data_IF_248568166204
#
_entry.id   IF_248568166204
#
_cell.length_a   1.000
_cell.length_b   1.000
_cell.length_c   1.000
_cell.angle_alpha   90.00
_cell.angle_beta   90.00
_cell.angle_gamma   90.00
#
_symmetry.space_group_name_H-M   'P 1'
#
loop_
_entity.id
_entity.type
_entity.pdbx_description
1 polymer ?
#
# COMPACT_ATOMS: atom_id res chain seq x y z
N UNK A 1 -14.04 11.26 -16.81
CA UNK A 1 -13.06 11.07 -17.52
C UNK A 1 -13.29 9.08 -16.98
N UNK A 2 -12.94 8.28 -17.77
CA UNK A 2 -12.72 6.89 -17.35
C UNK A 2 -11.22 6.77 -17.93
N UNK A 3 -10.42 6.31 -17.32
CA UNK A 3 -8.89 5.98 -17.24
C UNK A 3 -8.68 4.26 -16.83
N UNK A 4 -8.14 3.62 -17.62
CA UNK A 4 -7.97 2.06 -16.75
C UNK A 4 -6.29 1.59 -16.52
N UNK A 5 -5.75 1.46 -15.58
CA UNK A 5 -4.44 1.30 -15.66
C UNK A 5 -3.35 1.90 -16.56
N UNK A 6 -3.91 3.79 -16.19
CA UNK A 6 -3.16 4.96 -17.09
C UNK A 6 -1.91 5.04 -17.04
N UNK A 7 -0.80 4.60 -15.88
CA UNK A 7 0.48 5.12 -15.52
C UNK A 7 0.94 3.57 -15.41
N UNK A 8 0.73 2.75 -16.38
CA UNK A 8 1.41 1.20 -17.12
C UNK A 8 2.34 1.71 -17.80
N UNK A 9 3.60 1.17 -17.49
CA UNK A 9 4.81 1.65 -18.67
C UNK A 9 5.19 3.07 -18.71
N UNK A 10 4.73 3.55 -17.42
CA UNK A 10 5.38 4.87 -17.76
C UNK A 10 6.66 5.06 -16.80
N UNK A 11 7.65 5.58 -16.93
CA UNK A 11 8.67 5.61 -16.07
C UNK A 11 8.47 6.81 -14.86
N UNK A 12 9.28 6.91 -13.79
CA UNK A 12 8.77 7.49 -12.86
C UNK A 12 8.96 8.97 -13.04
N UNK A 13 9.41 9.57 -13.80
CA UNK A 13 9.03 11.69 -14.26
C UNK A 13 7.49 11.52 -14.90
N UNK A 14 7.75 10.60 -15.66
CA UNK A 14 6.29 10.67 -16.61
C UNK A 14 4.92 10.12 -15.91
N UNK A 15 5.54 9.19 -14.82
CA UNK A 15 4.39 9.29 -13.43
C UNK A 15 3.92 10.29 -12.66
N UNK A 16 4.81 11.47 -12.12
CA UNK A 16 4.68 12.39 -11.53
C UNK A 16 3.78 13.39 -12.32
N UNK A 17 4.28 13.96 -14.05
CA UNK A 17 3.53 14.74 -14.33
C UNK A 17 2.37 14.11 -14.63
N UNK A 18 2.08 13.04 -14.94
CA UNK A 18 0.68 12.49 -15.19
C UNK A 18 -0.23 12.48 -14.03
N UNK A 19 0.26 12.26 -12.65
CA UNK A 19 -0.33 12.53 -11.08
C UNK A 19 -0.86 13.83 -11.15
N UNK A 20 0.25 14.86 -11.81
CA UNK A 20 -0.25 16.21 -11.90
C UNK A 20 -1.17 16.63 -12.66
N UNK A 21 -1.40 16.14 -13.88
CA UNK A 21 -2.04 16.44 -14.65
C UNK A 21 -3.84 15.51 -13.91
N UNK A 22 -3.86 14.69 -13.83
CA UNK A 22 -4.87 14.21 -12.60
C UNK A 22 -5.69 15.14 -12.10
N UNK A 23 -4.70 15.45 -11.03
CA UNK A 23 -5.22 16.15 -10.19
C UNK A 23 -5.88 17.15 -10.35
N UNK A 24 -5.42 18.03 -11.61
CA UNK A 24 -5.36 19.36 -11.93
C UNK A 24 -7.14 19.11 -12.89
N UNK A 25 -7.19 17.89 -13.66
CA UNK A 25 -8.50 17.37 -14.36
C UNK A 25 -9.73 17.44 -13.05
N UNK A 26 -9.58 16.48 -11.94
CA UNK A 26 -9.94 16.35 -10.83
C UNK A 26 -10.80 17.53 -10.36
N UNK A 27 -10.39 19.17 -10.06
CA UNK A 27 -10.72 19.72 -9.75
C UNK A 27 -12.45 20.42 -10.74
N UNK A 28 -12.41 19.78 -12.00
CA UNK A 28 -13.69 20.25 -12.61
C UNK A 28 -14.22 19.12 -13.23
N UNK A 29 -13.78 17.97 -13.20
CA UNK A 29 -14.03 17.16 -13.80
C UNK A 29 -14.12 15.19 -12.78
N UNK A 30 -15.32 14.56 -12.76
CA UNK A 30 -15.46 13.47 -12.25
C UNK A 30 -14.07 12.53 -12.95
N UNK A 31 -12.99 11.97 -12.29
CA UNK A 31 -12.10 11.26 -12.93
C UNK A 31 -12.31 9.70 -12.42
N UNK A 32 -12.67 8.96 -12.76
CA UNK A 32 -12.78 7.49 -12.26
C UNK A 32 -11.78 6.72 -12.97
N UNK A 33 -10.50 6.01 -12.17
CA UNK A 33 -9.04 5.44 -12.52
C UNK A 33 -9.04 4.03 -11.57
N UNK A 34 -8.63 3.04 -13.17
CA UNK A 34 -8.26 1.68 -12.03
C UNK A 34 -7.12 1.90 -12.33
N UNK A 35 -6.48 1.00 -11.01
CA UNK A 35 -5.19 1.03 -11.20
C UNK A 35 -4.51 -0.62 -9.97
N UNK A 36 -3.86 -1.18 -10.68
CA UNK A 36 -3.29 -2.04 -9.37
C UNK A 36 -1.98 -1.13 -8.65
N UNK A 37 -1.44 -0.52 -9.25
CA UNK A 37 -0.60 0.60 -8.86
C UNK A 37 -0.89 1.38 -7.41
N UNK A 38 -1.01 0.75 -6.60
CA UNK A 38 -1.40 1.50 -4.88
C UNK A 38 -0.77 2.96 -4.98
N UNK A 39 0.80 2.80 -4.83
CA UNK A 39 1.31 4.07 -5.10
C UNK A 39 0.62 5.07 -5.71
N UNK A 40 0.37 5.16 -6.77
CA UNK A 40 -0.17 6.09 -7.61
C UNK A 40 -1.92 6.53 -6.75
N UNK A 41 -2.38 5.80 -6.27
CA UNK A 41 -3.79 6.33 -5.37
C UNK A 41 -3.36 7.01 -4.01
N UNK A 42 -2.31 7.27 -3.59
CA UNK A 42 -2.00 7.97 -2.53
C UNK A 42 -1.79 9.34 -2.43
N UNK A 43 -1.18 9.50 -4.11
CA UNK A 43 -0.77 11.17 -4.15
C UNK A 43 -2.18 11.59 -5.03
N UNK A 44 -3.11 10.91 -5.81
CA UNK A 44 -3.84 11.54 -6.73
C UNK A 44 -5.37 11.05 -6.11
N UNK A 45 -5.71 10.27 -4.88
CA UNK A 45 -7.17 9.68 -4.90
C UNK A 45 -7.79 10.71 -4.18
N UNK A 46 -8.82 11.28 -4.35
CA UNK A 46 -9.99 11.66 -3.11
C UNK A 46 -10.87 10.63 -2.29
N UNK A 47 -11.37 9.51 -3.28
CA UNK A 47 -12.33 8.40 -2.82
C UNK A 47 -11.54 7.11 -3.42
N UNK A 48 -11.37 6.06 -2.47
CA UNK A 48 -11.07 5.04 -3.22
C UNK A 48 -12.02 3.22 -3.35
N UNK A 49 -11.68 3.09 -4.20
CA UNK A 49 -13.05 2.13 -4.31
C UNK A 49 -12.57 0.50 -4.05
N UNK A 50 -12.35 -0.29 -3.12
CA UNK A 50 -11.32 -1.51 -3.43
C UNK A 50 -12.78 -2.40 -3.71
N UNK A 51 -11.99 -3.27 -5.03
CA UNK A 51 -13.06 -4.15 -5.66
C UNK A 51 -12.52 -5.72 -5.43
N UNK A 52 -13.40 -6.40 -5.60
CA UNK A 52 -12.99 -8.10 -5.40
C UNK A 52 -13.75 -8.81 -5.65
N UNK A 53 -13.49 -9.47 -7.35
CA UNK A 53 -14.58 -10.42 -8.13
C UNK A 53 -16.49 -9.59 -8.48
N UNK A 54 -16.01 -8.79 -8.61
CA UNK A 54 -16.98 -7.86 -9.24
C UNK A 54 -17.84 -7.31 -7.70
N UNK A 55 -17.35 -7.04 -6.78
CA UNK A 55 -17.89 -6.69 -5.12
C UNK A 55 -17.26 -5.53 -4.44
N UNK A 56 -17.92 -4.51 -4.54
CA UNK A 56 -17.16 -3.14 -3.68
C UNK A 56 -16.96 -3.96 -2.34
N UNK A 57 -15.63 -3.72 -1.66
CA UNK A 57 -15.72 -4.08 -0.36
C UNK A 57 -15.62 -3.30 0.36
N UNK A 58 -15.08 -2.01 -0.10
CA UNK A 58 -14.99 -1.02 0.73
C UNK A 58 -14.98 0.63 -0.08
N UNK A 59 -14.96 1.81 0.44
CA UNK A 59 -15.82 3.25 -0.72
C UNK A 59 -15.39 3.90 0.13
N UNK A 60 -14.17 4.52 0.44
CA UNK A 60 -13.79 5.26 1.44
C UNK A 60 -12.77 6.65 1.02
N UNK A 61 -12.44 7.33 1.83
CA UNK A 61 -11.05 8.43 1.80
C UNK A 61 -10.04 7.25 2.10
N UNK A 62 -8.82 7.94 1.32
CA UNK A 62 -7.45 6.99 1.75
C UNK A 62 -7.17 7.33 3.08
N UNK A 63 -7.32 8.40 3.76
CA UNK A 63 -6.84 8.48 5.18
C UNK A 63 -7.85 7.21 6.42
N UNK A 64 -9.22 7.38 5.79
CA UNK A 64 -10.37 6.72 6.73
C UNK A 64 -10.01 5.48 6.45
N UNK A 65 -9.31 4.77 5.65
CA UNK A 65 -9.43 3.10 4.99
C UNK A 65 -7.87 2.40 5.94
N UNK A 66 -7.05 4.02 5.71
CA UNK A 66 -5.58 3.89 6.03
C UNK A 66 -5.50 3.64 7.72
N UNK A 67 -6.77 4.06 8.71
CA UNK A 67 -6.94 3.97 9.87
C UNK A 67 -6.99 2.46 10.29
N UNK A 68 -8.06 1.89 9.96
CA UNK A 68 -8.09 0.34 9.85
C UNK A 68 -7.03 -0.47 10.18
N UNK A 69 -5.39 0.34 9.87
CA UNK A 69 -4.69 -0.37 9.96
C UNK A 69 -3.37 0.06 11.19
N UNK A 70 -3.71 0.98 11.89
CA UNK A 70 -3.21 2.08 12.73
C UNK A 70 -2.77 0.93 13.98
N UNK A 71 -1.25 0.84 14.65
CA UNK A 71 -0.89 -0.08 15.56
C UNK A 71 -1.05 -1.38 15.07
N UNK A 72 -1.40 -1.88 13.80
CA UNK A 72 -1.29 -3.33 13.10
C UNK A 72 0.30 -3.47 12.03
N UNK A 73 1.32 -2.48 11.97
CA UNK A 73 1.85 -1.92 10.58
C UNK A 73 3.09 -2.07 12.21
N UNK A 74 4.25 -2.85 11.24
CA UNK A 74 5.47 -3.07 12.31
C UNK A 74 6.56 -3.33 11.41
N UNK A 75 7.85 -2.70 11.96
CA UNK A 75 9.46 -3.08 11.02
C UNK A 75 9.63 -4.04 12.28
N UNK A 76 10.25 -4.93 12.24
CA UNK A 76 11.36 -6.11 12.21
C UNK A 76 12.12 -6.13 12.08
N UNK A 77 13.65 -6.00 12.55
CA UNK A 77 14.92 -6.08 11.85
C UNK A 77 15.33 -7.46 12.67
N UNK A 78 15.67 -8.48 11.93
CA UNK A 78 16.33 -9.84 12.47
C UNK A 78 17.49 -10.16 11.40
N UNK A 79 18.37 -11.38 11.65
CA UNK A 79 19.58 -12.16 10.86
C UNK A 79 18.58 -12.41 9.97
N UNK A 80 19.54 -11.87 8.53
CA UNK A 80 18.93 -12.51 7.29
C UNK A 80 18.39 -14.16 7.35
N UNK A 81 19.03 -15.48 8.12
CA UNK A 81 18.54 -16.24 8.28
C UNK A 81 16.80 -16.51 8.86
N UNK A 82 16.63 -15.53 9.02
CA UNK A 82 15.12 -15.53 10.03
C UNK A 82 14.30 -14.82 9.42
N UNK A 83 14.73 -14.66 7.73
CA UNK A 83 13.45 -13.90 6.97
C UNK A 83 12.37 -14.82 6.82
N UNK A 84 12.37 -16.08 5.98
CA UNK A 84 12.00 -16.81 5.60
C UNK A 84 10.70 -17.27 6.55
N UNK A 85 11.34 -17.62 7.61
CA UNK A 85 10.22 -18.26 8.99
C UNK A 85 9.21 -16.83 8.76
N UNK A 86 9.78 -15.28 9.25
CA UNK A 86 8.81 -14.54 9.47
C UNK A 86 8.16 -14.53 8.07
N UNK A 87 8.61 -14.01 7.05
CA UNK A 87 8.03 -14.07 5.72
C UNK A 87 6.40 -15.11 5.43
N UNK A 88 6.90 -16.12 6.36
CA UNK A 88 5.61 -16.77 5.76
C UNK A 88 4.43 -17.25 7.48
N UNK A 89 5.30 -16.77 8.57
CA UNK A 89 3.90 -16.38 9.20
C UNK A 89 3.03 -15.40 9.52
N UNK A 90 3.69 -14.35 8.86
CA UNK A 90 3.24 -13.40 8.59
C UNK A 90 3.03 -11.94 7.56
N UNK A 91 2.27 -11.49 7.17
CA UNK A 91 1.74 -10.77 5.89
C UNK A 91 2.27 -10.03 5.58
N UNK A 92 3.90 -9.46 4.68
CA UNK A 92 4.54 -8.88 4.36
C UNK A 92 4.76 -7.85 3.27
N UNK A 93 4.53 -6.70 3.11
CA UNK A 93 4.44 -5.56 2.38
C UNK A 93 6.07 -5.34 2.17
N UNK A 94 6.97 -5.19 2.91
CA UNK A 94 8.06 -4.85 2.36
C UNK A 94 9.71 -5.83 3.00
N UNK A 95 10.82 -6.02 2.57
CA UNK A 95 11.69 -6.54 3.15
C UNK A 95 13.21 -5.67 2.24
N UNK A 96 14.00 -5.33 3.38
CA UNK A 96 14.82 -4.83 3.17
C UNK A 96 15.92 -5.28 3.63
N UNK A 97 16.85 -5.64 2.65
CA UNK A 97 17.99 -6.01 3.22
C UNK A 97 19.69 -4.70 3.54
N UNK A 98 20.08 -4.93 4.67
CA UNK A 98 21.51 -4.06 5.27
C UNK A 98 22.24 -5.01 5.95
N UNK A 99 22.85 -4.83 5.70
CA UNK A 99 24.33 -5.39 6.71
C UNK A 99 24.57 -6.88 6.89
N UNK A 100 23.71 -7.96 6.37
CA UNK A 100 23.50 -9.07 6.82
C UNK A 100 22.26 -9.36 7.64
N UNK A 101 21.22 -8.35 7.91
CA UNK A 101 20.23 -8.24 8.28
C UNK A 101 18.99 -8.18 7.58
N UNK A 102 18.35 -8.36 7.98
CA UNK A 102 16.71 -8.22 6.90
C UNK A 102 15.50 -7.48 7.63
N UNK A 103 15.24 -6.54 7.39
CA UNK A 103 14.23 -4.87 7.98
C UNK A 103 12.63 -5.54 7.11
N UNK A 104 11.65 -6.16 8.06
CA UNK A 104 11.12 -6.73 7.42
C UNK A 104 9.71 -5.68 7.60
N UNK A 105 9.08 -4.95 6.90
CA UNK A 105 7.51 -4.92 7.07
C UNK A 105 6.22 -6.00 7.42
N UNK A 106 5.63 -5.74 7.80
CA UNK A 106 4.64 -6.78 7.91
C UNK A 106 3.22 -6.21 9.14
N UNK A 107 2.46 -7.04 9.01
CA UNK A 107 1.07 -6.55 9.66
C UNK A 107 0.67 -7.86 10.58
N UNK A 108 0.22 -7.34 12.02
CA UNK A 108 0.31 -8.19 12.68
C UNK A 108 -0.51 -6.97 13.91
N UNK A 109 -1.90 -7.56 14.56
CA UNK A 109 -2.89 -6.97 15.52
C UNK A 109 -1.84 -6.44 16.93
N UNK A 110 -0.59 -7.42 17.29
CA UNK A 110 0.31 -7.05 18.31
C UNK A 110 1.81 -6.87 17.74
N UNK A 111 2.27 -6.73 18.67
CA UNK A 111 3.71 -6.50 18.50
C UNK A 111 4.23 -7.93 18.35
N UNK A 112 4.82 -7.95 16.75
CA UNK A 112 5.10 -9.71 16.86
C UNK A 112 6.25 -9.98 17.18
N UNK A 113 7.10 -8.86 17.92
CA UNK A 113 8.76 -9.10 18.78
C UNK A 113 8.47 -8.19 19.90
N UNK A 114 9.18 -8.50 20.71
CA UNK A 114 9.53 -7.51 21.60
C UNK A 114 10.27 -5.89 21.32
N UNK A 115 10.83 -6.48 20.53
CA UNK A 115 11.60 -5.01 19.51
C UNK A 115 11.20 -4.35 18.41
N UNK A 116 9.94 -5.32 18.24
CA UNK A 116 9.24 -4.76 17.01
C UNK A 116 9.04 -3.17 16.80
N UNK A 117 8.84 -2.15 15.91
CA UNK A 117 8.84 -0.88 15.79
C UNK A 117 7.71 -0.49 15.37
N UNK A 118 6.69 0.09 15.87
CA UNK A 118 5.51 0.44 15.28
C UNK A 118 5.71 1.35 14.03
N UNK A 119 5.16 1.48 12.66
CA UNK A 119 5.17 2.12 11.93
C UNK A 119 4.14 2.58 11.20
N UNK A 120 3.68 4.05 10.55
CA UNK A 120 2.45 4.16 10.27
C UNK A 120 2.15 3.48 8.66
N UNK A 121 1.02 3.26 8.60
CA UNK A 121 0.55 2.11 7.59
C UNK A 121 0.10 2.89 6.40
N UNK A 122 0.42 2.12 5.04
CA UNK A 122 0.32 2.93 3.66
C UNK A 122 -0.78 2.14 3.04
N UNK A 123 -0.62 2.66 1.59
CA UNK A 123 -1.65 1.54 1.05
C UNK A 123 -1.21 0.27 0.47
N UNK A 124 0.12 0.11 0.21
CA UNK A 124 0.64 -1.15 -0.03
C UNK A 124 0.01 -2.06 1.14
N UNK A 125 0.26 -1.65 2.10
CA UNK A 125 -0.19 -2.65 3.75
C UNK A 125 -1.40 -2.74 3.89
N UNK A 126 -2.59 -1.32 3.00
CA UNK A 126 -3.53 -1.79 2.94
C UNK A 126 -3.90 -2.95 1.73
N UNK A 127 -3.39 -2.37 0.89
CA UNK A 127 -3.63 -4.17 -0.77
C UNK A 127 -3.64 -4.83 -0.20
N UNK A 128 -2.32 -5.07 0.73
CA UNK A 128 -2.08 -6.68 1.59
C UNK A 128 -3.06 -7.20 2.51
N UNK A 129 -3.77 -6.19 2.96
CA UNK A 129 -4.42 -6.45 4.39
C UNK A 129 -5.68 -7.09 3.93
N UNK A 130 -5.83 -6.27 2.15
CA UNK A 130 -7.86 -6.85 1.74
C UNK A 130 -7.60 -7.97 0.96
N UNK A 131 -5.95 -8.14 0.04
CA UNK A 131 -6.07 -9.01 -1.10
C UNK A 131 -4.87 -9.99 -0.79
N UNK A 132 -3.99 -9.99 -0.18
CA UNK A 132 -2.86 -10.38 0.71
C UNK A 132 -3.30 -11.89 1.49
N UNK A 133 -2.72 -13.55 2.07
CA UNK A 133 -2.74 -14.36 1.82
C UNK A 133 -3.42 -13.96 3.67
#
# INVERSE_FOLDING_TARGET
>A
LVLDEPTAGLDPEERIRFRGIISDLSQQKLVLLSTHIVSDLEAVANEIILLRKGVVLEMQKPASLLEQLNGQVWLVTVPAADETALTKQYTCSNVMHTDGKSVIRLLSESAPRPDAVPTAPNMEDLYLYYFGR
#
